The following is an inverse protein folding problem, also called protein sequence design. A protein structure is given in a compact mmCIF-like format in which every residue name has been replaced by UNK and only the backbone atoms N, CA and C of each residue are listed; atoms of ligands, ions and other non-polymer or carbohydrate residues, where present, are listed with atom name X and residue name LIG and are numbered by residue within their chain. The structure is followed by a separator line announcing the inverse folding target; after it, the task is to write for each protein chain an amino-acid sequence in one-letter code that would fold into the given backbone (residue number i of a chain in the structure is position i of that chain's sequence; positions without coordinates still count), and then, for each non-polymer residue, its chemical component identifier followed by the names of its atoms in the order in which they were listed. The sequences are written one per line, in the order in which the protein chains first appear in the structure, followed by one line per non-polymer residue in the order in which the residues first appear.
data_IF_897103731084
#
_entry.id   IF_897103731084
#
_cell.length_a   1.000
_cell.length_b   1.000
_cell.length_c   1.000
_cell.angle_alpha   90.00
_cell.angle_beta   90.00
_cell.angle_gamma   90.00
#
_symmetry.space_group_name_H-M   'P 1'
#
loop_
_entity.id
_entity.type
_entity.pdbx_description
1 polymer ?
#
# COMPACT_ATOMS: atom_id res chain seq x y z
N UNK A 1 18.09 -31.22 11.19
CA UNK A 1 16.20 -31.58 11.52
C UNK A 1 15.88 -30.94 12.50
N UNK A 2 16.08 -29.40 12.76
CA UNK A 2 14.95 -28.93 13.74
C UNK A 2 14.00 -27.67 12.90
N UNK A 3 13.12 -27.89 12.14
CA UNK A 3 12.40 -26.73 12.13
C UNK A 3 11.57 -26.62 13.16
N UNK A 4 11.56 -25.87 13.79
CA UNK A 4 10.89 -25.14 14.96
C UNK A 4 9.73 -24.59 14.36
N UNK A 5 8.64 -25.71 15.10
CA UNK A 5 7.05 -25.03 14.72
C UNK A 5 6.67 -23.85 15.37
N UNK A 6 6.97 -22.55 14.04
CA UNK A 6 6.60 -21.37 15.24
C UNK A 6 5.27 -21.59 15.34
N UNK A 7 5.13 -21.18 16.53
CA UNK A 7 3.57 -21.15 17.15
C UNK A 7 2.66 -20.53 16.82
N UNK A 8 1.08 -21.16 16.39
CA UNK A 8 0.14 -19.89 15.85
C UNK A 8 -0.06 -18.77 16.79
N UNK A 9 0.22 -19.50 17.77
CA UNK A 9 -0.72 -18.10 19.07
C UNK A 9 0.66 -17.77 20.00
N UNK A 10 1.38 -16.09 20.25
CA UNK A 10 2.08 -15.27 20.72
C UNK A 10 2.38 -14.42 19.74
N UNK A 11 2.80 -12.98 20.88
CA UNK A 11 3.05 -12.06 20.06
C UNK A 11 4.84 -12.80 19.98
N UNK A 12 4.93 -13.15 18.33
CA UNK A 12 6.15 -13.61 17.94
C UNK A 12 7.13 -12.60 17.96
N UNK A 13 6.97 -11.46 17.66
CA UNK A 13 8.00 -10.26 17.51
C UNK A 13 9.16 -9.89 19.07
N UNK A 14 9.94 -10.69 18.96
CA UNK A 14 11.01 -10.06 20.26
C UNK A 14 11.06 -8.32 20.30
N UNK A 15 10.55 -8.10 21.34
CA UNK A 15 10.09 -5.91 21.06
C UNK A 15 11.72 -5.00 20.71
N UNK A 16 12.94 -6.28 21.33
CA UNK A 16 14.03 -4.63 20.87
C UNK A 16 14.28 -5.22 19.52
N UNK A 17 14.11 -6.38 18.91
CA UNK A 17 14.19 -6.89 17.68
C UNK A 17 13.36 -5.87 16.68
N UNK A 18 11.72 -5.32 17.01
CA UNK A 18 11.12 -5.35 16.25
C UNK A 18 11.03 -3.42 16.71
N UNK A 19 11.84 -2.80 18.15
CA UNK A 19 12.02 -1.21 18.16
C UNK A 19 13.12 -1.29 17.26
N UNK A 20 14.28 -2.02 16.74
CA UNK A 20 15.76 -1.92 16.09
C UNK A 20 15.22 -1.83 14.68
N UNK A 21 14.48 -2.61 14.25
CA UNK A 21 13.76 -2.79 12.79
C UNK A 21 13.02 -1.45 12.41
N UNK A 22 11.89 -0.70 13.62
CA UNK A 22 11.37 0.52 13.37
C UNK A 22 12.37 1.53 13.14
N UNK A 23 13.39 1.82 14.04
CA UNK A 23 14.63 2.75 14.21
C UNK A 23 15.43 2.52 12.38
N UNK A 24 15.65 1.36 12.48
CA UNK A 24 16.80 1.37 10.68
C UNK A 24 15.67 1.73 10.25
N UNK A 25 14.54 1.32 9.56
CA UNK A 25 13.83 2.11 8.63
C UNK A 25 12.57 3.53 8.79
N UNK A 26 12.89 3.91 9.60
CA UNK A 26 12.46 5.37 9.97
C UNK A 26 13.80 6.09 9.90
N UNK A 27 15.18 5.94 9.94
CA UNK A 27 16.51 6.51 9.84
C UNK A 27 16.68 6.33 8.54
N UNK A 28 16.23 5.23 7.59
CA UNK A 28 16.44 4.46 6.48
C UNK A 28 15.45 6.14 5.73
N UNK A 29 14.03 6.06 6.22
CA UNK A 29 13.16 6.58 5.02
C UNK A 29 13.31 8.25 5.23
N UNK A 30 14.13 9.07 6.03
CA UNK A 30 14.69 10.41 6.26
C UNK A 30 15.27 11.13 5.25
N UNK A 31 16.02 9.99 4.35
CA UNK A 31 17.09 10.44 2.80
C UNK A 31 16.42 9.77 1.83
N UNK A 32 15.11 8.90 1.63
CA UNK A 32 15.24 7.42 0.80
C UNK A 32 13.91 7.69 0.08
N UNK A 33 12.70 8.18 0.98
CA UNK A 33 11.39 8.37 0.40
C UNK A 33 11.34 9.25 -0.67
N UNK A 34 10.47 7.84 -2.21
CA UNK A 34 10.60 8.59 -3.37
C UNK A 34 9.31 9.81 -3.44
N UNK A 35 9.41 10.38 -4.36
CA UNK A 35 8.28 11.89 -4.61
C UNK A 35 7.42 11.61 -5.49
N UNK A 36 6.47 11.56 -5.34
CA UNK A 36 4.91 11.26 -6.29
C UNK A 36 4.07 12.36 -6.08
N UNK A 37 3.01 12.64 -7.26
CA UNK A 37 2.55 13.74 -6.72
C UNK A 37 1.29 13.49 -5.66
N UNK A 38 0.64 12.35 -5.67
CA UNK A 38 -0.58 12.01 -4.62
C UNK A 38 0.29 11.54 -2.89
N UNK A 39 1.59 11.70 -2.98
CA UNK A 39 2.01 12.15 -1.78
C UNK A 39 1.94 13.01 -1.38
N UNK A 40 1.88 14.05 -2.07
CA UNK A 40 2.63 15.57 -1.48
C UNK A 40 0.89 16.26 -1.29
N UNK A 41 -0.24 15.36 -1.13
CA UNK A 41 -1.54 15.96 -0.71
C UNK A 41 -2.53 15.00 0.50
N UNK A 42 -3.26 15.41 0.79
CA UNK A 42 -4.33 14.72 1.47
C UNK A 42 -5.71 14.75 1.21
N UNK A 43 -5.84 15.08 0.02
CA UNK A 43 -7.19 15.26 -0.62
C UNK A 43 -7.65 13.90 -0.79
N UNK A 44 -8.49 13.21 -0.16
CA UNK A 44 -9.32 11.78 -0.25
C UNK A 44 -9.47 11.58 -2.20
N UNK A 45 -9.97 12.28 -2.89
CA UNK A 45 -10.47 11.94 -4.21
C UNK A 45 -9.09 11.65 -4.58
N UNK A 46 -8.05 12.62 -4.66
CA UNK A 46 -7.00 12.33 -5.44
C UNK A 46 -6.07 11.35 -5.17
N UNK A 47 -5.75 10.81 -3.78
CA UNK A 47 -5.88 9.53 -2.86
C UNK A 47 -6.32 8.66 -4.02
N UNK A 48 -7.93 8.40 -4.22
CA UNK A 48 -8.83 7.17 -4.18
C UNK A 48 -8.21 7.37 -5.62
N UNK A 49 -8.31 8.13 -6.31
CA UNK A 49 -7.75 8.17 -7.78
C UNK A 49 -6.14 7.25 -8.03
N UNK A 50 -5.54 7.98 -7.28
CA UNK A 50 -4.03 7.34 -7.49
C UNK A 50 -3.96 5.70 -6.95
N UNK A 51 -4.49 5.32 -5.87
CA UNK A 51 -4.88 3.82 -5.44
C UNK A 51 -5.24 3.19 -6.92
N UNK A 52 -5.99 3.47 -7.51
CA UNK A 52 -6.78 2.68 -8.79
C UNK A 52 -5.92 2.73 -9.58
N UNK A 53 -5.50 3.71 -9.71
CA UNK A 53 -3.98 3.97 -11.22
C UNK A 53 -3.19 3.16 -10.79
N UNK A 54 -2.51 3.09 -9.57
CA UNK A 54 -1.24 1.79 -8.88
C UNK A 54 -1.77 0.96 -9.25
N UNK A 55 -2.67 0.41 -9.57
CA UNK A 55 -3.19 -1.60 -8.88
C UNK A 55 -2.18 -2.08 -10.13
N UNK A 56 -1.25 -2.66 -9.98
CA UNK A 56 -0.41 -3.66 -10.45
C UNK A 56 -0.06 -2.71 -12.21
N UNK A 57 0.83 -1.60 -11.71
CA UNK A 57 1.19 -0.89 -12.73
C UNK A 57 2.35 -0.26 -12.10
N UNK A 58 3.47 0.77 -12.66
CA UNK A 58 4.74 1.50 -12.63
C UNK A 58 4.51 2.58 -11.84
N UNK A 59 4.44 3.63 -11.09
CA UNK A 59 4.50 4.39 -10.05
C UNK A 59 4.71 5.46 -10.97
N UNK A 60 5.81 4.71 -11.54
CA UNK A 60 6.58 6.26 -12.49
C UNK A 60 5.64 6.70 -13.86
N UNK A 61 5.19 5.48 -14.59
CA UNK A 61 4.11 5.25 -15.66
C UNK A 61 2.90 6.10 -15.14
N UNK A 62 2.70 6.41 -13.64
CA UNK A 62 1.35 6.65 -13.30
C UNK A 62 0.97 7.81 -13.48
N UNK A 63 2.12 8.69 -13.26
CA UNK A 63 2.76 10.26 -12.73
C UNK A 63 1.72 11.17 -14.00
N UNK A 64 2.08 10.89 -15.29
CA UNK A 64 1.32 11.85 -16.26
C UNK A 64 0.19 11.58 -16.72
N UNK A 65 -0.57 10.54 -16.74
CA UNK A 65 -1.55 9.72 -16.38
C UNK A 65 -2.48 10.59 -15.01
N UNK A 66 -2.20 10.23 -13.98
CA UNK A 66 -2.69 11.05 -12.83
C UNK A 66 -2.92 12.34 -13.30
N UNK A 67 -1.77 13.26 -13.39
CA UNK A 67 -2.21 14.60 -13.53
C UNK A 67 -3.20 15.27 -14.57
N UNK A 68 -3.13 14.28 -15.56
CA UNK A 68 -4.15 14.37 -16.76
C UNK A 68 -5.63 13.77 -16.61
N UNK A 69 -6.02 12.85 -15.57
CA UNK A 69 -7.00 12.61 -15.30
C UNK A 69 -7.43 13.45 -13.85
N UNK A 70 -6.79 13.51 -13.18
CA UNK A 70 -7.33 14.70 -12.44
C UNK A 70 -7.72 16.40 -12.72
N UNK A 71 -6.83 16.55 -13.83
CA UNK A 71 -7.58 17.77 -14.62
C UNK A 71 -8.61 17.63 -15.44
N UNK A 72 -8.93 16.95 -15.91
CA UNK A 72 -9.72 16.51 -16.95
C UNK A 72 -11.26 16.45 -15.55
N UNK A 73 -11.38 15.14 -14.49
CA UNK A 73 -12.09 15.22 -13.92
C UNK A 73 -11.75 15.73 -12.33
N UNK A 74 -12.03 17.01 -12.17
CA UNK A 74 -11.18 17.40 -10.68
C UNK A 74 -11.92 16.73 -9.12
N UNK A 75 -13.59 16.13 -9.43
CA UNK A 75 -13.74 15.89 -8.41
C UNK A 75 -14.74 14.52 -8.79
N UNK A 76 -15.33 13.84 -7.42
CA UNK A 76 -15.89 13.10 -7.48
C UNK A 76 -17.22 13.17 -8.43
N UNK A 77 -17.75 14.16 -8.66
CA UNK A 77 -19.18 14.37 -9.50
C UNK A 77 -19.10 14.50 -11.25
N UNK A 78 -17.35 15.48 -10.99
CA UNK A 78 -17.12 15.33 -12.53
C UNK A 78 -16.96 13.80 -12.84
N UNK A 79 -16.54 12.84 -12.52
CA UNK A 79 -15.99 11.56 -12.58
C UNK A 79 -17.44 11.05 -12.87
N UNK A 80 -18.43 11.27 -11.87
CA UNK A 80 -19.31 10.31 -11.96
C UNK A 80 -20.09 10.11 -13.26
N UNK A 81 -20.10 11.91 -13.93
CA UNK A 81 -20.81 11.95 -15.34
C UNK A 81 -19.80 11.47 -16.11
N UNK A 82 -18.34 10.61 -16.20
CA UNK A 82 -18.34 10.32 -17.36
C UNK A 82 -18.49 8.63 -17.75
N UNK A 83 -18.35 9.17 -19.03
CA UNK A 83 -18.34 7.70 -19.78
C UNK A 83 -17.27 6.72 -19.67
N UNK A 84 -17.60 5.33 -19.31
CA UNK A 84 -16.85 4.26 -19.38
C UNK A 84 -16.10 3.99 -20.69
N UNK A 85 -16.33 4.44 -21.73
CA UNK A 85 -15.39 4.82 -22.86
C UNK A 85 -13.91 5.59 -22.51
N UNK A 86 -14.70 6.72 -21.68
CA UNK A 86 -13.47 7.62 -21.59
C UNK A 86 -12.51 7.68 -21.10
N UNK A 87 -13.05 6.81 -19.82
CA UNK A 87 -12.20 6.56 -18.28
C UNK A 87 -11.30 4.86 -19.10
N UNK A 88 -11.58 4.40 -20.14
CA UNK A 88 -11.06 3.15 -20.48
C UNK A 88 -9.83 4.00 -21.35
N UNK A 89 -9.89 4.70 -22.16
CA UNK A 89 -9.21 5.35 -22.76
C UNK A 89 -8.25 5.61 -22.08
N UNK A 90 -8.37 6.71 -21.10
CA UNK A 90 -7.36 7.19 -20.01
C UNK A 90 -6.66 6.43 -19.53
N UNK A 91 -7.49 5.05 -18.87
CA UNK A 91 -6.47 3.69 -18.27
C UNK A 91 -5.26 3.18 -19.18
N UNK A 92 -5.85 2.95 -20.95
CA UNK A 92 -5.50 1.97 -21.61
C UNK A 92 -3.79 1.70 -21.55
N UNK A 93 -3.17 3.43 -21.62
CA UNK A 93 -1.30 3.33 -21.62
C UNK A 93 -1.04 2.74 -20.78
N UNK A 94 -1.91 2.69 -19.14
CA UNK A 94 -1.38 1.99 -18.31
C UNK A 94 -1.81 0.50 -18.23
N UNK A 95 -2.34 -0.19 -18.85
CA UNK A 95 -3.12 -1.33 -19.05
C UNK A 95 -4.11 -1.89 -17.89
N UNK A 96 -4.66 -0.81 -17.87
CA UNK A 96 -6.11 -1.06 -16.88
C UNK A 96 -7.38 -0.76 -16.84
N UNK A 97 -7.58 -0.82 -18.53
CA UNK A 97 -8.89 -0.64 -19.36
C UNK A 97 -10.02 -1.43 -18.49
N UNK A 98 -9.98 -2.52 -18.34
CA UNK A 98 -10.36 -3.10 -17.59
C UNK A 98 -11.20 -2.99 -16.27
N UNK A 99 -10.41 -2.07 -15.54
CA UNK A 99 -10.69 -1.37 -14.63
C UNK A 99 -11.89 -0.47 -14.44
N UNK A 100 -11.84 0.36 -15.88
CA UNK A 100 -12.60 2.08 -16.15
C UNK A 100 -13.99 1.49 -15.77
N UNK A 101 -14.74 0.46 -15.60
CA UNK A 101 -16.10 -0.17 -15.14
C UNK A 101 -16.43 -0.14 -13.72
N UNK A 102 -15.33 -0.35 -12.55
CA UNK A 102 -15.30 -0.57 -11.52
C UNK A 102 -15.00 1.12 -10.82
N UNK A 103 -14.03 1.57 -11.70
CA UNK A 103 -13.88 3.15 -10.91
C UNK A 103 -15.42 3.96 -11.41
N UNK A 104 -15.57 3.87 -12.48
CA UNK A 104 -16.98 4.75 -12.79
C UNK A 104 -18.18 4.11 -11.41
N UNK A 105 -18.43 2.74 -11.38
CA UNK A 105 -19.52 2.30 -10.58
C UNK A 105 -18.66 2.35 -8.89
N UNK A 106 -17.83 2.49 -8.58
CA UNK A 106 -17.53 2.93 -7.27
C UNK A 106 -17.94 4.65 -7.08
N UNK A 107 -17.40 5.74 -8.40
CA UNK A 107 -17.68 7.00 -8.10
C UNK A 107 -19.03 7.27 -7.73
N UNK A 108 -19.83 7.02 -8.87
CA UNK A 108 -21.22 6.59 -8.76
C UNK A 108 -21.75 6.44 -7.35
N UNK A 109 -21.35 4.89 -6.85
CA UNK A 109 -22.23 4.61 -5.39
C UNK A 109 -21.45 5.64 -4.53
N UNK A 110 -20.48 6.41 -4.72
CA UNK A 110 -19.75 7.69 -3.93
C UNK A 110 -20.73 8.58 -3.83
N UNK A 111 -21.50 9.39 -5.04
CA UNK A 111 -22.23 10.14 -5.35
C UNK A 111 -23.31 10.17 -4.87
N UNK A 112 -23.94 8.78 -4.73
CA UNK A 112 -25.45 8.18 -4.65
C UNK A 112 -25.43 8.05 -3.46
N UNK A 113 -24.68 7.58 -2.26
CA UNK A 113 -24.70 7.18 -0.76
C UNK A 113 -23.77 8.09 -0.09
N UNK A 114 -22.71 8.68 -0.30
CA UNK A 114 -22.09 9.35 -0.23
C UNK A 114 -21.35 10.62 0.35
N UNK A 115 -22.81 11.51 -0.32
CA UNK A 115 -22.59 13.08 -0.89
C UNK A 115 -21.76 12.90 -1.92
N UNK A 116 -20.98 12.54 -2.56
CA UNK A 116 -20.18 12.78 -3.32
C UNK A 116 -18.76 13.21 -2.96
N UNK A 117 -18.56 12.58 -1.29
CA UNK A 117 -17.12 12.35 -0.56
C UNK A 117 -16.92 11.08 -0.40
N UNK A 118 -15.71 10.96 -0.39
CA UNK A 118 -14.56 9.48 -0.31
C UNK A 118 -15.33 9.33 1.24
N UNK A 119 -15.73 7.98 1.81
CA UNK A 119 -15.75 7.74 3.04
C UNK A 119 -14.54 7.62 3.82
N UNK A 120 -14.30 8.26 5.13
CA UNK A 120 -13.38 7.81 5.99
C UNK A 120 -13.25 6.46 6.53
N UNK A 121 -14.12 5.33 6.65
CA UNK A 121 -14.28 4.41 7.20
C UNK A 121 -13.94 3.14 6.31
N UNK A 122 -12.83 2.23 7.00
CA UNK A 122 -12.48 1.08 6.12
C UNK A 122 -13.36 0.21 5.36
N UNK A 123 -14.66 0.38 6.54
CA UNK A 123 -16.05 -0.72 6.27
C UNK A 123 -16.52 -0.23 5.13
N UNK A 124 -16.84 0.97 4.78
CA UNK A 124 -17.78 1.81 3.92
C UNK A 124 -16.82 1.93 2.63
N UNK A 125 -15.46 2.15 2.73
CA UNK A 125 -14.44 1.90 1.36
C UNK A 125 -14.22 0.29 0.63
N UNK A 126 -14.37 -0.33 1.54
CA UNK A 126 -14.73 -2.01 1.42
C UNK A 126 -15.55 -2.43 0.29
N UNK A 127 -16.72 -1.74 0.54
CA UNK A 127 -17.86 -1.70 -0.26
C UNK A 127 -17.73 -1.34 -1.37
N UNK A 128 -17.25 -0.43 -2.48
CA UNK A 128 -16.57 -0.09 -3.36
C UNK A 128 -16.20 -0.73 -4.28
N UNK A 129 -16.80 -1.19 -5.82
CA UNK A 129 -16.26 -1.61 -6.48
C UNK A 129 -14.73 -1.62 -6.87
N UNK A 130 -13.93 -2.58 -7.20
CA UNK A 130 -12.96 -2.13 -6.86
C UNK A 130 -11.81 -1.86 -5.68
N UNK A 131 -12.25 -1.68 -4.49
CA UNK A 131 -11.74 -0.99 -3.44
C UNK A 131 -11.27 -2.59 -2.66
N UNK A 132 -9.98 -2.61 -2.81
CA UNK A 132 -9.70 -4.06 -1.60
C UNK A 132 -9.24 -3.13 -0.19
N UNK A 133 -8.95 -4.52 0.77
CA UNK A 133 -8.60 -3.71 1.86
C UNK A 133 -7.36 -2.87 1.59
N UNK A 134 -6.21 -3.62 1.05
CA UNK A 134 -5.03 -2.61 0.74
C UNK A 134 -5.71 -1.42 0.12
N UNK A 135 -6.50 -0.92 -0.43
CA UNK A 135 -6.92 0.44 -1.09
C UNK A 135 -7.74 0.96 0.26
N UNK A 136 -8.35 0.57 1.03
CA UNK A 136 -9.25 1.21 1.94
C UNK A 136 -8.25 1.70 2.84
N UNK A 137 -7.54 0.63 3.62
CA UNK A 137 -6.96 1.64 4.60
C UNK A 137 -5.49 2.33 3.62
N UNK A 138 -5.10 2.54 2.72
CA UNK A 138 -3.92 3.44 1.83
C UNK A 138 -4.59 4.68 2.00
N UNK A 139 -6.07 4.84 2.15
CA UNK A 139 -7.04 6.04 1.63
C UNK A 139 -7.01 6.54 3.42
N UNK A 140 -7.73 5.39 3.91
CA UNK A 140 -8.23 5.94 5.39
C UNK A 140 -6.31 6.46 6.27
N UNK A 141 -4.81 5.98 6.03
CA UNK A 141 -3.77 6.40 6.24
C UNK A 141 -3.27 7.65 5.83
N UNK A 142 -3.23 7.75 4.30
CA UNK A 142 -3.00 8.85 4.00
C UNK A 142 -3.91 9.83 3.31
N UNK A 143 -5.38 10.24 3.08
CA UNK A 143 -6.00 10.69 3.07
C UNK A 143 -6.68 11.62 4.49
N UNK A 144 -7.03 10.60 5.39
CA UNK A 144 -7.59 11.00 6.93
C UNK A 144 -7.05 10.86 8.01
N UNK A 145 -5.53 10.69 7.63
CA UNK A 145 -4.44 9.90 9.03
C UNK A 145 -4.64 9.32 9.95
N UNK A 146 -5.46 8.05 9.65
CA UNK A 146 -5.64 7.27 10.46
C UNK A 146 -5.08 5.96 10.55
N UNK A 147 -4.67 5.48 11.94
CA UNK A 147 -3.59 4.31 12.51
C UNK A 147 -3.66 2.74 11.22
N UNK A 148 -3.67 3.11 9.93
CA UNK A 148 -4.22 2.34 9.25
C UNK A 148 -2.87 1.26 8.00
N UNK A 149 -2.55 0.19 8.85
CA UNK A 149 -0.97 -0.45 7.45
C UNK A 149 -2.08 -1.07 6.80
N UNK A 150 -0.84 -0.71 5.70
CA UNK A 150 -1.30 -1.61 4.06
C UNK A 150 -0.55 -2.54 4.48
N UNK A 151 -0.54 -3.62 3.33
CA UNK A 151 0.38 -5.00 2.91
C UNK A 151 0.03 -5.46 1.91
N UNK A 152 1.25 -5.15 1.29
CA UNK A 152 1.25 -5.47 -0.39
C UNK A 152 2.42 -6.56 -0.64
N UNK A 153 2.60 -6.96 -2.07
CA UNK A 153 3.65 -8.03 -1.81
C UNK A 153 5.25 -7.30 -1.34
N UNK A 154 5.31 -6.08 -1.53
CA UNK A 154 6.51 -5.65 -1.27
C UNK A 154 6.36 -5.58 0.53
N UNK A 155 5.96 -5.25 1.06
CA UNK A 155 5.55 -5.16 2.57
C UNK A 155 5.61 -6.83 2.84
N UNK A 156 4.79 -7.70 2.88
CA UNK A 156 5.08 -8.99 2.90
C UNK A 156 6.26 -9.44 2.64
N UNK A 157 6.87 -9.31 1.46
CA UNK A 157 8.16 -9.55 1.36
C UNK A 157 9.33 -9.40 2.08
N UNK A 158 9.02 -8.44 3.08
CA UNK A 158 10.23 -7.51 3.89
C UNK A 158 9.57 -8.57 5.21
N UNK A 159 8.38 -8.76 5.99
CA UNK A 159 8.31 -9.47 6.75
C UNK A 159 8.73 -10.45 6.99
N UNK A 160 8.39 -11.36 5.84
CA UNK A 160 8.68 -12.70 5.42
C UNK A 160 10.29 -12.51 5.82
N UNK A 161 11.39 -11.97 5.39
CA UNK A 161 12.78 -12.14 4.96
C UNK A 161 13.24 -11.70 6.31
N UNK A 162 12.76 -10.59 6.90
CA UNK A 162 13.62 -10.25 7.89
C UNK A 162 13.08 -10.77 8.93
N UNK A 163 11.92 -10.89 9.53
CA UNK A 163 11.30 -12.00 10.44
C UNK A 163 11.07 -13.11 10.55
N UNK A 164 11.80 -14.00 9.35
CA UNK A 164 11.33 -15.41 9.53
C UNK A 164 9.81 -15.94 9.12
N UNK A 165 8.69 -15.09 8.86
CA UNK A 165 7.47 -15.34 8.74
C UNK A 165 7.17 -16.25 7.42
N UNK A 166 6.56 -17.32 7.30
CA UNK A 166 5.74 -18.18 6.62
C UNK A 166 4.44 -17.45 6.20
N UNK A 167 4.29 -16.92 4.98
CA UNK A 167 3.31 -16.05 4.50
C UNK A 167 2.49 -17.46 3.45
N UNK A 168 1.11 -17.26 3.62
CA UNK A 168 0.67 -17.96 2.48
C UNK A 168 0.55 -17.91 0.92
N UNK A 169 0.33 -18.51 0.08
CA UNK A 169 0.44 -18.12 -1.32
C UNK A 169 -0.03 -16.88 -1.50
N UNK A 170 -1.57 -16.42 -0.63
CA UNK A 170 -2.19 -14.95 -1.27
C UNK A 170 -2.01 -14.08 -0.25
N UNK A 171 -0.69 -13.47 -0.55
CA UNK A 171 -0.37 -12.46 0.49
C UNK A 171 -1.51 -11.23 1.11
N UNK A 172 -1.85 -11.19 0.26
CA UNK A 172 -3.70 -9.92 0.95
C UNK A 172 -4.16 -10.37 1.90
N UNK A 173 -4.50 -12.19 1.66
CA UNK A 173 -5.32 -12.58 2.71
C UNK A 173 -4.70 -13.49 3.57
N UNK A 174 -3.38 -13.34 4.13
CA UNK A 174 -2.71 -13.99 5.23
C UNK A 174 -2.45 -13.36 6.30
N UNK A 175 -3.35 -13.94 7.08
CA UNK A 175 -4.01 -12.95 8.45
C UNK A 175 -1.97 -13.16 9.15
N UNK A 176 -1.19 -14.13 9.33
CA UNK A 176 -0.32 -13.81 9.57
C UNK A 176 0.48 -12.72 9.30
N UNK A 177 0.76 -12.68 8.02
CA UNK A 177 1.27 -11.09 7.54
C UNK A 177 0.55 -10.01 7.93
N UNK A 178 -0.97 -10.15 7.82
CA UNK A 178 -1.83 -8.73 8.50
C UNK A 178 -1.26 -8.14 9.68
N UNK A 179 -1.71 -9.26 10.41
CA UNK A 179 -1.29 -9.14 12.47
C UNK A 179 0.35 -8.66 12.19
N UNK A 180 1.32 -9.13 11.78
CA UNK A 180 2.68 -8.82 11.70
C UNK A 180 2.47 -7.54 11.35
N UNK A 181 2.09 -7.20 10.21
CA UNK A 181 2.09 -5.45 9.61
C UNK A 181 1.48 -4.71 10.98
N UNK A 182 0.48 -5.00 11.58
CA UNK A 182 -0.10 -4.19 12.43
C UNK A 182 0.66 -4.45 13.67
N UNK A 183 1.45 -4.83 14.33
CA UNK A 183 2.26 -4.98 15.18
C UNK A 183 3.49 -4.14 14.64
N UNK A 184 4.18 -4.29 13.59
CA UNK A 184 5.49 -3.28 13.21
C UNK A 184 5.43 -2.03 13.47
N UNK A 185 3.70 -1.62 12.77
CA UNK A 185 4.19 -0.24 12.76
C UNK A 185 3.98 0.55 14.31
N UNK A 186 4.77 1.66 13.73
CA UNK A 186 4.47 2.72 15.09
C UNK A 186 3.10 3.10 15.37
N UNK A 187 2.83 3.83 16.22
CA UNK A 187 1.87 4.21 17.10
C UNK A 187 1.49 5.50 16.07
N UNK A 188 2.70 6.23 15.67
CA UNK A 188 2.27 7.55 14.81
C UNK A 188 2.45 7.62 13.42
N UNK A 189 2.52 8.41 12.71
CA UNK A 189 2.77 8.63 11.45
C UNK A 189 2.96 7.37 10.44
N UNK A 190 1.74 6.06 10.16
CA UNK A 190 1.21 5.40 9.75
C UNK A 190 1.37 5.48 8.95
N UNK A 191 0.98 6.61 7.59
CA UNK A 191 1.37 7.21 6.95
C UNK A 191 2.65 6.93 6.26
N UNK A 192 3.35 8.01 7.05
CA UNK A 192 5.18 7.88 6.66
C UNK A 192 5.43 6.66 6.45
N UNK A 193 5.03 5.61 7.92
CA UNK A 193 5.58 4.26 7.94
C UNK A 193 5.43 3.22 6.36
N UNK A 194 3.94 3.37 6.12
CA UNK A 194 3.01 2.90 5.08
C UNK A 194 4.46 2.99 3.67
N UNK A 195 4.79 4.32 3.37
CA UNK A 195 5.29 4.60 2.00
C UNK A 195 6.63 4.25 2.52
N UNK A 196 7.69 4.58 3.62
CA UNK A 196 8.59 3.73 4.15
C UNK A 196 9.07 2.24 3.61
N UNK A 197 8.28 1.53 3.66
CA UNK A 197 8.01 -0.49 3.69
C UNK A 197 7.76 -0.18 2.33
N UNK A 198 6.83 0.17 1.41
CA UNK A 198 7.02 0.10 0.24
C UNK A 198 8.03 0.83 -0.86
N UNK A 199 8.57 1.63 -0.41
CA UNK A 199 9.61 2.50 -1.17
C UNK A 199 11.23 1.72 -0.93
N UNK A 200 11.72 0.74 0.73
CA UNK A 200 12.19 0.27 1.18
C UNK A 200 12.19 -0.97 0.02
N UNK A 201 11.02 -1.91 -0.13
CA UNK A 201 10.66 -2.98 -0.58
C UNK A 201 10.91 -2.46 -2.25
N UNK A 202 10.74 -1.89 -2.87
CA UNK A 202 10.54 -1.32 -3.91
C UNK A 202 12.54 -1.09 -4.33
N UNK A 203 13.24 -0.87 -3.53
CA UNK A 203 14.62 -0.29 -4.20
C UNK A 203 15.60 -0.90 -3.54
N UNK A 204 15.19 -1.75 -2.34
CA UNK A 204 16.41 -2.03 -1.59
C UNK A 204 15.78 -3.77 -1.33
N UNK A 205 15.08 -4.28 -0.50
CA UNK A 205 14.14 -5.42 -0.41
C UNK A 205 13.66 -6.14 -1.32
N UNK A 206 14.57 -5.96 -2.88
CA UNK A 206 13.57 -6.33 -3.90
C UNK A 206 13.18 -7.47 -3.86
N UNK A 207 12.31 -8.24 -5.05
CA UNK A 207 12.04 -9.39 -4.97
C UNK A 207 12.98 -10.22 -6.09
N UNK A 208 13.69 -9.86 -6.59
CA UNK A 208 15.02 -10.45 -7.02
C UNK A 208 16.28 -9.53 -6.83
N UNK A 209 17.73 -10.27 -6.61
CA UNK A 209 18.65 -9.93 -6.40
C UNK A 209 18.47 -8.29 -5.29
N UNK A 210 18.18 -8.34 -3.53
CA UNK A 210 18.13 -7.56 -2.56
C UNK A 210 19.76 -7.17 -2.99
N UNK A 211 19.52 -5.92 -2.70
CA UNK A 211 20.48 -5.15 -1.89
C UNK A 211 21.03 -5.30 -0.41
N UNK A 212 21.47 -6.65 -0.21
CA UNK A 212 21.42 -7.16 1.25
C UNK A 212 22.97 -6.23 1.93
N UNK A 213 24.07 -6.10 0.89
CA UNK A 213 25.23 -5.65 1.54
C UNK A 213 25.14 -3.79 2.05
N UNK A 214 24.00 -3.08 1.44
CA UNK A 214 23.63 -1.90 1.45
C UNK A 214 22.47 -2.09 2.81
N UNK A 215 21.80 -2.69 2.95
CA UNK A 215 20.36 -3.04 3.43
C UNK A 215 20.64 -2.46 5.22
N UNK A 216 20.08 -2.11 5.50
CA UNK A 216 20.03 -1.07 7.02
C UNK A 216 19.63 -2.29 8.50
N UNK A 217 18.81 -3.46 7.58
CA UNK A 217 18.24 -4.19 8.32
C UNK A 217 19.29 -5.19 8.34
N UNK A 218 20.30 -5.61 7.27
CA UNK A 218 21.18 -6.88 7.29
C UNK A 218 21.47 -7.44 8.85
N UNK A 219 21.55 -6.72 9.78
CA UNK A 219 22.03 -7.61 11.28
C UNK A 219 21.47 -8.34 11.82
N UNK A 220 20.05 -8.46 11.83
CA UNK A 220 18.93 -9.10 12.18
C UNK A 220 18.31 -9.68 11.02
N UNK A 221 18.37 -9.57 9.98
CA UNK A 221 17.93 -10.39 8.88
C UNK A 221 17.91 -11.66 8.59
N UNK A 222 16.20 -12.42 8.58
CA UNK A 222 16.52 -13.84 9.21
C UNK A 222 16.63 -14.49 7.94
N UNK A 223 16.57 -14.12 6.32
CA UNK A 223 16.95 -14.29 5.25
C UNK A 223 18.34 -13.90 4.89
N UNK A 224 19.38 -13.32 5.89
CA UNK A 224 20.33 -13.85 5.77
C UNK A 224 21.30 -14.59 6.61
N UNK A 225 20.40 -14.58 7.51
CA UNK A 225 21.52 -15.86 8.69
C UNK A 225 20.71 -17.41 7.66
N UNK A 226 20.10 -17.48 7.17
CA UNK A 226 19.57 -18.59 6.79
C UNK A 226 20.11 -18.98 5.44
N UNK A 227 21.01 -17.86 4.42
CA UNK A 227 21.19 -18.32 3.09
C UNK A 227 22.79 -17.93 3.61
#
# INVERSE_FOLDING_TARGET
MVISKISKDADWLETEKLHWFRQQLTIWADDNLRDFPWRRTTDPYAIFVAEFLLQKTDAAKVVPIYETFLARYPTIESLSLASVTEVVTLLQPLGLHFRAKRLCESVQKINAFYDGKIPDAEAQLLALPGVGKYTARSICAHAFGQQQVILDTNVARILERFFGLQGGRVKSRCKILWKAAEQVAPHEEVGKWNLTLLDFGATVCTARKPHCGKCPLQEHCNYLRLN
#
